data_IF_125350343370
#
_entry.id   IF_125350343370
#
_cell.length_a   1.000
_cell.length_b   1.000
_cell.length_c   1.000
_cell.angle_alpha   90.00
_cell.angle_beta   90.00
_cell.angle_gamma   90.00
#
_symmetry.space_group_name_H-M   'P 1'
#
loop_
_entity.id
_entity.type
_entity.pdbx_description
1 polymer ?
#
# COMPACT_ATOMS: atom_id res chain seq x y z
N UNK A 1 -10.56 0.58 16.14
CA UNK A 1 -10.34 0.47 17.64
C UNK A 1 -8.78 0.67 18.06
N UNK A 2 -8.35 1.67 19.12
CA UNK A 2 -7.18 2.16 18.92
C UNK A 2 -6.78 1.77 20.89
N UNK A 3 -5.71 1.30 21.24
CA UNK A 3 -4.99 1.06 23.01
C UNK A 3 -3.81 2.10 22.76
N UNK A 4 -3.74 2.44 24.26
CA UNK A 4 -2.96 3.67 24.41
C UNK A 4 -2.09 3.17 25.34
N UNK A 5 -2.11 1.93 26.12
CA UNK A 5 -2.01 1.29 27.21
C UNK A 5 -1.35 -0.36 26.76
N UNK A 6 -0.70 -0.02 25.64
CA UNK A 6 -0.39 -1.48 25.54
C UNK A 6 -1.24 -3.00 25.37
N UNK A 7 -2.58 -2.45 24.70
CA UNK A 7 -3.61 -3.68 24.62
C UNK A 7 -4.43 -3.74 25.41
N UNK A 8 -4.38 -3.32 26.94
CA UNK A 8 -5.50 -3.73 28.04
C UNK A 8 -6.45 -3.07 27.81
N UNK A 9 -6.62 -2.09 27.29
CA UNK A 9 -7.99 -0.98 26.86
C UNK A 9 -7.92 -0.77 25.64
N UNK A 10 -9.08 -0.79 24.93
CA UNK A 10 -9.28 -0.72 23.69
C UNK A 10 -10.59 0.54 23.71
N UNK A 11 -10.48 1.93 22.59
CA UNK A 11 -11.37 2.49 22.41
C UNK A 11 -11.74 2.37 21.05
N UNK A 12 -13.08 2.50 20.58
CA UNK A 12 -13.69 2.87 19.07
C UNK A 12 -12.74 4.47 18.92
N UNK A 13 -12.13 4.25 17.30
CA UNK A 13 -12.16 5.24 17.15
C UNK A 13 -12.96 5.86 15.54
N UNK A 14 -13.33 4.94 14.96
CA UNK A 14 -13.86 4.84 13.89
C UNK A 14 -15.79 4.29 14.03
N UNK A 15 -16.38 4.79 13.33
CA UNK A 15 -17.58 3.75 13.30
C UNK A 15 -17.43 3.10 11.36
N UNK A 16 -18.19 2.55 11.01
CA UNK A 16 -17.84 1.42 10.12
C UNK A 16 -17.27 2.04 9.00
N UNK A 17 -16.14 2.11 8.49
CA UNK A 17 -15.30 2.96 7.09
C UNK A 17 -15.49 2.03 5.83
N UNK A 18 -16.37 1.33 5.98
CA UNK A 18 -17.05 0.16 4.73
C UNK A 18 -18.25 0.85 4.14
N UNK A 19 -18.82 0.35 2.85
CA UNK A 19 -19.59 0.64 2.44
C UNK A 19 -21.32 -0.31 3.00
N UNK A 20 -20.74 -1.49 4.27
CA UNK A 20 -21.25 -2.28 4.72
C UNK A 20 -21.78 -3.56 4.41
N UNK A 21 -20.85 -3.78 3.37
CA UNK A 21 -20.70 -5.37 2.89
C UNK A 21 -21.74 -5.49 1.63
N UNK A 22 -21.16 -6.21 0.81
CA UNK A 22 -22.65 -6.64 -0.59
C UNK A 22 -22.55 -8.07 -0.13
N UNK A 23 -23.52 -8.92 -0.36
CA UNK A 23 -24.03 -10.12 0.19
C UNK A 23 -23.85 -11.07 -0.77
N UNK A 24 -23.15 -12.02 -0.89
CA UNK A 24 -22.03 -13.04 -1.42
C UNK A 24 -21.15 -13.92 -0.66
N UNK A 25 -20.13 -14.99 -1.39
CA UNK A 25 -19.74 -16.11 -1.11
C UNK A 25 -18.38 -15.45 -0.78
N UNK A 26 -17.99 -14.18 -1.08
CA UNK A 26 -16.96 -13.39 -0.07
C UNK A 26 -16.94 -12.51 0.83
N UNK A 27 -15.85 -12.82 1.51
CA UNK A 27 -16.61 -11.68 2.49
C UNK A 27 -16.11 -10.16 1.93
N UNK A 28 -17.07 -9.06 2.11
CA UNK A 28 -16.92 -8.05 1.83
C UNK A 28 -17.01 -6.76 2.85
N UNK A 29 -16.62 -5.78 2.82
CA UNK A 29 -16.81 -4.60 3.88
C UNK A 29 -15.69 -5.20 5.09
N UNK A 30 -14.30 -5.41 4.69
CA UNK A 30 -13.73 -5.32 5.89
C UNK A 30 -12.41 -4.31 5.32
N UNK A 31 -11.73 -3.95 6.46
CA UNK A 31 -10.48 -3.23 6.29
C UNK A 31 -9.29 -4.10 6.33
N UNK A 32 -8.99 -3.94 5.18
CA UNK A 32 -7.93 -4.59 4.76
C UNK A 32 -6.60 -4.08 4.79
N UNK A 33 -6.24 -3.12 5.18
CA UNK A 33 -5.06 -1.80 4.91
C UNK A 33 -5.33 -0.67 6.07
N UNK A 34 -3.93 -0.73 7.06
CA UNK A 34 -4.03 0.36 7.87
C UNK A 34 -2.80 0.85 7.82
N UNK A 35 -2.23 1.96 7.92
CA UNK A 35 -0.92 3.06 8.13
C UNK A 35 -0.89 4.01 8.71
N UNK A 36 -0.10 4.59 9.75
CA UNK A 36 0.20 5.58 9.87
C UNK A 36 1.14 6.30 9.65
N UNK A 37 0.65 7.65 9.32
CA UNK A 37 2.09 8.93 9.08
C UNK A 37 3.13 9.22 10.29
N UNK A 38 4.80 8.60 9.89
CA UNK A 38 5.71 9.19 10.56
C UNK A 38 5.53 10.89 11.56
N UNK A 39 5.14 11.57 10.66
CA UNK A 39 5.59 12.51 10.60
C UNK A 39 3.92 13.18 11.52
N UNK A 40 3.17 12.40 11.92
CA UNK A 40 2.01 13.11 12.65
C UNK A 40 1.12 12.01 13.34
N UNK A 41 1.50 11.52 14.66
CA UNK A 41 0.63 10.85 15.65
C UNK A 41 -0.79 11.29 15.10
N UNK A 42 -1.52 10.39 14.60
CA UNK A 42 -2.86 10.24 14.63
C UNK A 42 -3.34 11.03 13.28
N UNK A 43 -2.09 10.77 11.93
CA UNK A 43 -2.71 11.00 10.81
C UNK A 43 -2.31 9.63 10.16
N UNK A 44 -3.87 9.11 10.48
CA UNK A 44 -4.37 7.59 10.00
C UNK A 44 -5.04 7.60 8.51
N UNK A 45 -4.06 5.82 8.05
CA UNK A 45 -4.90 5.75 6.29
C UNK A 45 -5.58 4.70 6.63
N UNK A 46 -6.68 4.59 6.12
CA UNK A 46 -6.90 3.13 5.82
C UNK A 46 -7.46 2.41 4.48
N UNK A 47 -8.07 1.94 4.34
CA UNK A 47 -8.42 1.19 2.97
C UNK A 47 -8.95 -0.70 3.08
N UNK A 48 -10.10 -0.62 2.26
CA UNK A 48 -10.93 -1.52 2.36
C UNK A 48 -11.21 -2.73 1.09
N UNK A 49 -11.71 -3.57 1.25
CA UNK A 49 -12.17 -4.77 0.20
C UNK A 49 -13.30 -4.26 -0.37
N UNK A 50 -14.03 -3.02 -0.18
CA UNK A 50 -14.77 -2.68 -1.33
C UNK A 50 -14.52 -1.36 -1.50
N UNK A 51 -13.24 -0.72 -1.90
CA UNK A 51 -13.07 0.31 -2.63
C UNK A 51 -12.65 1.69 -1.75
N UNK A 52 -12.41 1.40 -0.39
CA UNK A 52 -12.93 3.04 0.34
C UNK A 52 -11.49 3.07 0.92
N UNK A 53 -11.47 4.57 0.49
CA UNK A 53 -9.83 4.82 1.64
C UNK A 53 -10.23 6.16 2.61
N UNK A 54 -10.23 5.91 3.42
CA UNK A 54 -9.96 6.90 3.89
C UNK A 54 -9.06 7.66 5.28
N UNK A 55 -9.04 9.51 5.38
CA UNK A 55 -7.84 9.48 5.95
C UNK A 55 -8.49 10.06 7.31
N UNK A 56 -7.54 10.45 8.24
CA UNK A 56 -7.91 10.71 9.49
C UNK A 56 -6.82 11.50 9.87
N UNK A 57 -7.00 13.11 10.19
CA UNK A 57 -5.49 14.13 10.67
C UNK A 57 -5.87 14.27 12.13
N UNK A 58 -6.32 13.68 13.14
CA UNK A 58 -6.82 13.62 14.51
C UNK A 58 -7.01 12.65 15.31
N UNK A 59 -6.47 11.95 15.27
CA UNK A 59 -6.28 10.34 15.43
C UNK A 59 -7.55 9.42 15.53
N UNK A 60 -8.85 9.57 14.39
CA UNK A 60 -9.95 9.21 14.70
C UNK A 60 -10.77 9.70 15.05
N UNK A 61 -10.71 10.89 15.04
CA UNK A 61 -11.47 11.84 15.92
C UNK A 61 -12.74 11.84 14.42
N UNK A 62 -12.48 12.22 13.29
CA UNK A 62 -12.92 12.46 12.15
C UNK A 62 -12.73 11.64 10.94
N UNK A 63 -12.83 11.12 10.18
CA UNK A 63 -12.74 10.33 8.89
C UNK A 63 -13.17 10.79 7.88
N UNK A 64 -12.37 11.19 6.91
CA UNK A 64 -12.89 12.16 5.37
C UNK A 64 -12.99 10.41 4.18
N UNK A 65 -13.56 10.96 3.47
CA UNK A 65 -13.37 9.55 2.49
C UNK A 65 -12.47 10.39 1.58
N UNK A 66 -11.86 9.67 0.48
CA UNK A 66 -10.95 10.02 -0.23
C UNK A 66 -10.78 9.16 -1.39
N UNK A 67 -11.41 8.14 -1.53
CA UNK A 67 -11.52 7.32 -2.74
C UNK A 67 -12.42 7.89 -3.65
N UNK A 68 -12.86 9.37 -4.17
CA UNK A 68 -13.84 9.31 -4.97
C UNK A 68 -13.60 9.20 -6.45
N UNK A 69 -12.18 9.41 -6.80
CA UNK A 69 -11.48 9.42 -7.69
C UNK A 69 -10.66 8.32 -8.05
N UNK A 70 -10.71 7.14 -7.22
CA UNK A 70 -9.86 5.85 -7.48
C UNK A 70 -11.16 5.29 -8.03
N UNK A 71 -10.44 3.90 -8.81
CA UNK A 71 -11.50 2.47 -9.06
C UNK A 71 -12.49 2.13 -8.05
N UNK A 72 -13.48 1.76 -8.30
CA UNK A 72 -14.61 1.49 -7.42
C UNK A 72 -14.79 0.18 -6.98
N UNK A 73 -15.00 -0.73 -6.59
CA UNK A 73 -15.76 -1.63 -5.88
C UNK A 73 -14.02 -2.95 -6.04
N UNK A 74 -13.11 -1.95 -5.82
CA UNK A 74 -11.86 -2.74 -5.96
C UNK A 74 -11.16 -2.96 -4.68
N UNK A 75 -10.61 -4.18 -4.14
CA UNK A 75 -10.03 -4.59 -2.75
C UNK A 75 -8.64 -3.20 -2.87
N UNK A 76 -8.95 -2.51 -1.63
CA UNK A 76 -7.56 -1.83 -1.31
C UNK A 76 -6.55 -2.22 -1.06
N UNK A 77 -5.66 -3.18 -1.51
CA UNK A 77 -4.31 -4.63 -1.35
C UNK A 77 -3.49 -3.52 -0.44
N UNK A 78 -3.16 -2.40 -0.61
CA UNK A 78 -2.25 -1.29 -0.05
C UNK A 78 -2.54 -0.08 0.22
N UNK A 79 -2.45 0.51 1.71
CA UNK A 79 -2.17 1.82 1.76
C UNK A 79 -1.16 2.02 2.48
N UNK A 80 -0.19 3.23 2.31
CA UNK A 80 0.93 3.45 3.02
C UNK A 80 1.28 5.26 2.82
N UNK A 81 1.40 5.99 3.87
CA UNK A 81 2.04 7.14 4.15
C UNK A 81 2.80 7.29 3.97
N UNK A 82 3.46 8.26 3.08
CA UNK A 82 5.02 8.21 2.25
C UNK A 82 5.80 8.59 4.19
N UNK A 83 7.58 8.17 3.94
CA UNK A 83 8.12 7.86 4.59
C UNK A 83 9.04 9.30 4.59
N UNK A 84 9.05 10.19 3.67
CA UNK A 84 10.01 11.41 3.21
C UNK A 84 8.97 12.87 3.25
N UNK A 85 7.52 12.50 2.82
CA UNK A 85 6.45 13.70 2.65
C UNK A 85 5.44 13.36 3.57
N UNK A 86 4.79 14.44 4.37
CA UNK A 86 3.94 14.17 5.60
C UNK A 86 2.25 13.97 5.02
N UNK A 87 2.00 14.79 3.32
CA UNK A 87 1.21 15.03 2.88
C UNK A 87 0.51 13.78 1.75
N UNK A 88 2.25 13.22 1.57
CA UNK A 88 1.87 11.60 0.89
C UNK A 88 1.09 11.17 1.03
N UNK A 89 0.78 10.00 0.21
CA UNK A 89 -0.19 8.82 0.85
C UNK A 89 0.25 7.96 -0.88
N UNK A 90 0.13 6.93 -0.10
CA UNK A 90 -0.13 5.43 -1.59
C UNK A 90 -1.11 4.32 -1.76
N UNK A 91 -1.66 4.48 -2.57
CA UNK A 91 -2.62 3.51 -2.51
C UNK A 91 -2.64 2.08 -3.40
N UNK A 92 -2.91 1.26 -3.39
CA UNK A 92 -2.88 0.22 -4.54
C UNK A 92 -4.14 -0.50 -4.34
N UNK A 93 -4.65 -1.21 -5.43
CA UNK A 93 -5.54 -1.85 -5.51
C UNK A 93 -5.51 -3.05 -6.44
N UNK A 94 -6.74 -4.18 -6.51
CA UNK A 94 -6.56 -5.55 -6.79
C UNK A 94 -8.08 -5.84 -7.11
N UNK A 95 -7.68 -5.87 -8.71
CA UNK A 95 -9.04 -6.76 -9.12
C UNK A 95 -9.24 -8.10 -9.21
N UNK A 96 -8.16 -9.02 -8.95
CA UNK A 96 -7.93 -10.20 -9.22
C UNK A 96 -9.79 -10.78 -8.69
N UNK A 97 -9.98 -10.22 -7.72
CA UNK A 97 -11.35 -11.50 -7.64
C UNK A 97 -12.41 -11.23 -8.41
N UNK A 98 -12.32 -9.97 -9.97
CA UNK A 98 -12.69 -9.57 -10.99
C UNK A 98 -12.34 -9.97 -11.98
N UNK A 99 -11.71 -10.50 -12.19
CA UNK A 99 -10.91 -10.85 -13.52
C UNK A 99 -10.29 -9.64 -14.54
N UNK A 100 -9.47 -8.94 -13.11
CA UNK A 100 -9.46 -7.86 -13.42
C UNK A 100 -7.87 -7.46 -13.13
N UNK A 101 -7.00 -7.65 -14.24
CA UNK A 101 -5.32 -7.75 -14.07
C UNK A 101 -4.69 -6.42 -14.06
N UNK A 102 -5.45 -5.52 -14.32
CA UNK A 102 -5.04 -4.30 -14.23
C UNK A 102 -4.70 -3.55 -13.00
N UNK A 103 -2.91 -3.29 -13.28
CA UNK A 103 -2.27 -2.74 -12.36
C UNK A 103 -2.73 -1.22 -11.81
N UNK A 104 -3.04 -1.39 -10.53
CA UNK A 104 -3.54 -0.16 -9.95
C UNK A 104 -2.82 0.27 -8.36
N UNK A 105 -2.02 1.50 -9.26
CA UNK A 105 -1.02 2.40 -8.44
C UNK A 105 -1.36 3.62 -8.33
N UNK A 106 -1.54 3.96 -7.24
CA UNK A 106 -1.92 5.77 -7.12
C UNK A 106 -0.80 6.24 -5.94
N UNK A 107 -0.78 7.44 -6.10
CA UNK A 107 -0.02 8.57 -5.53
C UNK A 107 -0.86 9.95 -5.21
N UNK A 108 -0.99 9.96 -4.08
CA UNK A 108 -1.23 11.63 -3.79
C UNK A 108 -0.51 12.25 -3.23
N UNK A 109 -0.04 13.79 -3.16
CA UNK A 109 0.71 15.00 -2.35
C UNK A 109 -0.33 15.90 -1.20
N UNK A 110 -1.45 15.40 -1.28
CA UNK A 110 -2.33 16.54 -0.67
C UNK A 110 -3.30 15.24 0.36
N UNK A 111 -2.79 14.63 1.24
CA UNK A 111 -3.63 13.42 1.82
C UNK A 111 -4.56 12.79 1.18
N UNK A 112 -4.75 12.75 -0.14
CA UNK A 112 -5.96 11.92 -1.04
C UNK A 112 -6.95 12.74 -1.67
N UNK A 113 -6.45 14.15 -1.29
CA UNK A 113 -7.73 15.06 -1.88
C UNK A 113 -7.68 14.87 -3.46
N UNK A 114 -6.88 14.70 -4.12
CA UNK A 114 -6.00 14.35 -5.44
C UNK A 114 -5.35 12.65 -5.86
N UNK A 115 -5.60 12.27 -6.78
CA UNK A 115 -4.89 11.28 -7.00
C UNK A 115 -4.57 11.03 -8.69
N UNK A 116 -2.75 10.84 -8.34
CA UNK A 116 -1.96 10.66 -10.05
C UNK A 116 -1.81 9.21 -10.04
N UNK A 117 -2.30 8.48 -10.94
CA UNK A 117 -1.66 6.86 -11.27
C UNK A 117 -0.20 6.95 -12.00
N UNK A 118 0.31 6.27 -11.05
CA UNK A 118 1.61 6.19 -11.47
C UNK A 118 1.96 4.43 -11.77
N UNK A 119 0.55 4.04 -12.01
CA UNK A 119 1.14 2.32 -12.94
C UNK A 119 2.40 2.43 -14.34
N UNK A 120 2.16 3.25 -14.85
CA UNK A 120 3.00 3.45 -15.98
C UNK A 120 2.74 2.19 -17.28
N UNK A 121 4.38 2.05 -17.06
CA UNK A 121 4.77 0.33 -17.91
C UNK A 121 4.49 -0.64 -16.79
N UNK A 122 3.54 -0.81 -16.09
CA UNK A 122 3.96 -1.74 -15.34
C UNK A 122 3.11 -3.02 -15.99
N UNK A 123 3.42 -4.39 -16.36
CA UNK A 123 2.77 -4.84 -17.31
C UNK A 123 1.38 -5.47 -16.67
N UNK A 124 0.07 -6.26 -17.11
CA UNK A 124 -0.70 -6.77 -16.65
C UNK A 124 -0.58 -7.67 -15.41
N UNK A 125 -0.88 -7.15 -14.52
CA UNK A 125 -0.84 -7.76 -12.56
C UNK A 125 -1.67 -7.40 -11.52
N UNK A 126 -2.12 -8.11 -11.06
CA UNK A 126 -2.93 -7.86 -9.63
C UNK A 126 -1.86 -7.36 -8.83
N UNK A 127 -1.71 -5.63 -8.00
CA UNK A 127 -0.73 -5.28 -7.51
C UNK A 127 -1.28 -5.33 -5.56
N UNK A 128 0.09 -5.92 -5.35
CA UNK A 128 -0.30 -6.87 -3.46
C UNK A 128 -0.30 -5.56 -2.85
N UNK A 129 1.04 -5.10 -2.85
CA UNK A 129 1.82 -4.27 -1.75
C UNK A 129 2.78 -3.25 -2.58
N UNK A 130 2.59 -1.88 -2.32
CA UNK A 130 4.03 -0.90 -2.21
C UNK A 130 4.56 -0.42 -0.86
N UNK A 131 5.73 -0.36 -1.09
CA UNK A 131 6.33 0.41 -0.15
C UNK A 131 7.37 1.39 -0.52
N UNK A 132 7.89 2.83 -0.07
CA UNK A 132 8.52 3.43 -0.48
C UNK A 132 10.38 3.53 0.57
N UNK A 133 10.86 3.32 -0.20
CA UNK A 133 12.47 3.46 0.59
C UNK A 133 12.18 4.49 1.32
N UNK A 134 12.95 3.89 2.86
CA UNK A 134 12.81 4.50 3.90
C UNK A 134 14.50 5.53 3.56
N UNK A 135 15.62 5.24 3.16
CA UNK A 135 16.78 6.22 2.70
C UNK A 135 16.70 7.42 1.40
N UNK A 136 15.71 6.91 0.42
CA UNK A 136 15.77 7.53 -0.88
C UNK A 136 14.32 7.76 -1.49
N UNK A 137 13.79 8.87 -1.25
CA UNK A 137 12.40 9.12 -1.52
C UNK A 137 11.87 9.19 -3.11
N UNK A 138 12.83 8.80 -4.31
CA UNK A 138 12.65 8.47 -5.24
C UNK A 138 12.50 6.52 -5.46
N UNK A 139 12.50 6.25 -4.50
CA UNK A 139 12.51 4.61 -4.82
C UNK A 139 11.20 4.21 -4.27
N UNK A 140 10.66 3.40 -4.89
CA UNK A 140 9.20 2.39 -4.67
C UNK A 140 9.53 1.27 -4.62
N UNK A 141 9.56 0.20 -4.05
CA UNK A 141 9.21 -1.24 -4.42
C UNK A 141 7.83 -1.61 -4.79
N UNK A 142 7.66 -2.67 -5.17
CA UNK A 142 5.96 -3.00 -5.53
C UNK A 142 5.94 -4.48 -5.80
N UNK A 143 4.92 -5.41 -5.15
CA UNK A 143 4.51 -6.27 -5.41
C UNK A 143 3.42 -6.70 -6.01
N UNK A 144 3.70 -7.82 -7.37
CA UNK A 144 2.55 -8.36 -7.82
C UNK A 144 1.91 -9.50 -7.81
N UNK A 145 1.36 -10.36 -8.34
CA UNK A 145 1.10 -11.48 -9.03
C UNK A 145 2.09 -12.20 -9.69
N UNK A 146 2.46 -11.40 -10.32
CA UNK A 146 3.93 -12.10 -11.21
C UNK A 146 5.28 -11.72 -11.19
N UNK A 147 5.69 -11.23 -9.61
CA UNK A 147 6.58 -11.09 -9.35
C UNK A 147 7.13 -9.24 -8.41
N UNK A 148 8.15 -9.22 -8.16
CA UNK A 148 8.32 -7.57 -8.09
C UNK A 148 9.00 -6.59 -8.71
N UNK A 149 8.50 -5.54 -8.58
CA UNK A 149 8.75 -3.73 -9.40
C UNK A 149 9.89 -3.22 -8.67
N UNK A 150 10.49 -2.20 -8.97
CA UNK A 150 11.30 -0.92 -8.24
C UNK A 150 11.15 -0.16 -9.01
N UNK A 151 10.71 1.39 -8.96
CA UNK A 151 11.15 2.69 -9.56
C UNK A 151 12.01 3.79 -8.99
N UNK A 152 12.60 4.24 -9.46
CA UNK A 152 14.10 5.17 -8.96
C UNK A 152 13.17 6.39 -9.59
N UNK A 153 12.07 6.64 -9.82
CA UNK A 153 11.46 8.14 -10.47
C UNK A 153 10.42 8.55 -9.48
N UNK A 154 9.88 8.10 -8.47
CA UNK A 154 8.81 7.80 -8.14
C UNK A 154 7.59 7.55 -8.86
N UNK A 155 7.61 6.48 -9.46
CA UNK A 155 6.75 5.51 -10.34
C UNK A 155 6.60 6.10 -11.43
N UNK A 156 7.05 6.75 -11.88
CA UNK A 156 7.31 7.41 -13.49
C UNK A 156 7.89 6.61 -14.11
N UNK A 157 8.25 5.66 -14.20
CA UNK A 157 8.87 4.27 -14.57
C UNK A 157 8.95 2.84 -13.40
N UNK A 158 8.89 1.83 -13.87
CA UNK A 158 8.97 0.91 -13.33
C UNK A 158 9.67 -0.17 -13.94
N UNK A 159 10.97 -1.32 -13.20
CA UNK A 159 11.66 -1.62 -13.45
C UNK A 159 11.42 -3.24 -12.81
N UNK A 160 11.67 -4.67 -13.79
CA UNK A 160 11.57 -5.48 -12.99
C UNK A 160 12.65 -6.21 -12.13
N UNK A 161 11.99 -5.93 -10.55
CA UNK A 161 13.20 -6.70 -9.38
C UNK A 161 13.06 -8.54 -9.44
N UNK A 162 13.72 -8.98 -10.22
CA UNK A 162 13.55 -10.55 -10.54
C UNK A 162 15.08 -10.87 -10.04
N UNK A 163 16.10 -10.84 -10.21
CA UNK A 163 17.55 -11.48 -9.62
C UNK A 163 17.14 -12.20 -8.49
N UNK A 164 17.34 -13.66 -8.93
CA UNK A 164 17.04 -14.44 -8.32
C UNK A 164 15.76 -14.58 -7.66
N UNK A 165 14.91 -14.15 -8.09
CA UNK A 165 13.15 -14.42 -7.69
C UNK A 165 12.38 -14.90 -8.66
N UNK A 166 12.19 -16.31 -8.44
CA UNK A 166 11.32 -16.83 -9.83
C UNK A 166 9.81 -16.10 -9.48
N UNK A 167 9.41 -16.16 -11.05
CA UNK A 167 8.15 -15.81 -11.37
C UNK A 167 6.98 -16.13 -10.34
N UNK A 168 6.81 -15.33 -9.22
CA UNK A 168 5.78 -15.81 -7.96
C UNK A 168 5.10 -14.87 -7.79
N UNK A 169 4.05 -14.83 -7.28
CA UNK A 169 3.20 -13.43 -6.38
C UNK A 169 3.73 -13.24 -5.33
N UNK A 170 3.89 -11.74 -5.44
CA UNK A 170 4.32 -11.31 -4.13
C UNK A 170 3.14 -10.35 -3.38
N UNK A 171 3.16 -11.04 -2.20
CA UNK A 171 1.80 -10.92 -1.07
C UNK A 171 2.15 -9.39 -0.36
N UNK A 172 3.80 -9.42 0.24
CA UNK A 172 4.33 -8.47 1.23
C UNK A 172 5.36 -8.12 1.06
N UNK A 173 6.22 -6.84 1.41
CA UNK A 173 7.02 -5.83 1.57
C UNK A 173 7.69 -5.60 2.40
N UNK A 174 8.44 -5.88 3.64
CA UNK A 174 8.91 -5.43 4.27
C UNK A 174 10.69 -4.70 3.82
N UNK A 175 10.79 -3.34 4.25
CA UNK A 175 12.49 -2.88 4.39
C UNK A 175 13.05 -3.07 5.67
N UNK A 176 14.26 -3.47 6.03
CA UNK A 176 14.73 -3.69 7.30
C UNK A 176 16.02 -2.24 7.30
N UNK A 177 15.72 -1.31 7.58
CA UNK A 177 16.63 -0.14 7.07
C UNK A 177 17.57 -0.59 7.67
N UNK A 178 18.43 -1.04 9.13
CA UNK A 178 19.36 -0.98 9.39
C UNK A 178 20.81 -1.20 8.85
N UNK A 179 19.89 -2.56 8.22
CA UNK A 179 20.96 -3.43 7.18
C UNK A 179 20.76 -3.16 5.92
N UNK A 180 19.63 -2.52 5.35
CA UNK A 180 19.29 -2.38 4.12
C UNK A 180 18.68 -3.73 3.06
N UNK A 181 18.25 -4.05 3.78
CA UNK A 181 17.82 -5.59 3.38
C UNK A 181 15.96 -5.33 3.27
N UNK A 182 15.39 -5.38 1.95
CA UNK A 182 14.40 -5.71 1.11
C UNK A 182 13.97 -7.28 1.26
N UNK A 183 12.58 -7.38 2.09
CA UNK A 183 12.08 -8.63 2.23
C UNK A 183 10.83 -8.59 1.25
N UNK A 184 10.94 -9.85 0.98
CA UNK A 184 9.80 -10.23 0.21
C UNK A 184 8.80 -11.43 0.04
N UNK A 185 7.64 -11.46 1.46
CA UNK A 185 7.04 -12.41 1.11
C UNK A 185 6.19 -12.90 0.16
N UNK A 186 6.47 -14.27 -0.46
CA UNK A 186 5.66 -14.80 -1.43
C UNK A 186 4.71 -15.97 -1.65
N UNK A 187 3.38 -16.27 -2.39
CA UNK A 187 2.39 -17.01 -2.49
C UNK A 187 3.24 -18.48 -2.53
N UNK A 188 3.53 -19.14 -1.44
CA UNK A 188 4.20 -20.72 -1.71
C UNK A 188 4.98 -20.88 -1.76
N UNK A 189 6.28 -19.98 -1.76
CA UNK A 189 7.80 -19.87 -2.83
C UNK A 189 8.82 -19.33 -1.53
N UNK A 190 8.38 -19.07 -0.28
CA UNK A 190 9.46 -18.90 1.20
C UNK A 190 9.10 -17.21 0.84
N UNK A 191 10.39 -16.88 1.51
CA UNK A 191 10.61 -15.29 2.27
C UNK A 191 11.91 -15.20 1.25
N UNK A 192 11.86 -13.77 0.20
CA UNK A 192 12.97 -13.86 -0.17
C UNK A 192 13.59 -12.33 -0.06
N UNK A 193 15.04 -12.34 0.54
CA UNK A 193 15.62 -11.15 0.71
C UNK A 193 17.04 -10.78 -0.06
N UNK A 194 16.58 -9.68 -0.42
CA UNK A 194 17.55 -8.67 -1.43
C UNK A 194 18.75 -7.75 -0.34
N UNK A 195 19.69 -7.31 -0.87
CA UNK A 195 20.88 -6.63 0.03
C UNK A 195 20.30 -5.53 -1.22
N UNK A 196 19.78 -3.73 -0.68
CA UNK A 196 19.34 -2.69 -1.67
C UNK A 196 20.20 -1.75 -1.22
N UNK A 197 21.37 -1.61 -0.68
CA UNK A 197 22.68 -0.85 -0.37
C UNK A 197 23.01 -0.50 -1.16
N UNK A 198 23.25 -0.51 -2.55
CA UNK A 198 23.48 -0.43 -4.08
C UNK A 198 22.32 0.76 -4.11
N UNK A 199 21.29 0.31 -4.09
CA UNK A 199 19.76 0.84 -5.03
C UNK A 199 19.59 2.11 -4.20
N UNK A 200 19.94 2.32 -2.58
CA UNK A 200 19.76 3.59 -1.97
C UNK A 200 20.76 4.54 -2.55
N UNK A 201 21.88 3.92 -3.25
CA UNK A 201 22.88 5.41 -3.97
C UNK A 201 22.56 5.94 -4.53
N UNK A 202 21.54 5.50 -6.08
CA UNK A 202 21.06 5.93 -6.81
C UNK A 202 20.85 7.27 -7.07
N UNK A 203 21.46 8.38 -7.49
CA UNK A 203 20.97 9.60 -7.26
C UNK A 203 20.09 10.35 -8.77
#
# INVERSE_FOLDING_TARGET
>A
MRSMNRGTDWTAISEDLTSGGKQGNVAYGTLTSIDESKFQFGLLYTGSDDGKVFVSQNSGSDWQNISATLPKDLWVSRVVASMHEKQRVYVTLNGYRWDDFTPYVYMSDNYGASWTNISNNLPLAAVNVIREDPANPSILYLGTDNGAYTSFDNGASWNPFYEGLPNVAVHDLTIQARDKHLLLGTHGRSIYKADISLLQGII
#
